data_IF_619426115629
#
_entry.id   IF_619426115629
#
_cell.length_a   1.000
_cell.length_b   1.000
_cell.length_c   1.000
_cell.angle_alpha   90.00
_cell.angle_beta   90.00
_cell.angle_gamma   90.00
#
_symmetry.space_group_name_H-M   'P 1'
#
loop_
_entity.id
_entity.type
_entity.pdbx_description
1 polymer ?
#
# COMPACT_ATOMS: atom_id res chain seq x y z
N UNK A 1 8.65 -0.82 19.69
CA UNK A 1 7.38 0.26 19.41
C UNK A 1 7.07 -0.49 17.47
N UNK A 2 5.83 -0.95 17.78
CA UNK A 2 5.06 -1.32 16.03
C UNK A 2 4.63 -0.23 15.56
N UNK A 3 4.52 -0.21 14.19
CA UNK A 3 3.90 0.59 13.32
C UNK A 3 2.67 0.10 12.38
N UNK A 4 1.94 1.01 11.97
CA UNK A 4 1.17 0.05 10.74
C UNK A 4 0.74 1.07 9.59
N UNK A 5 1.19 0.76 8.58
CA UNK A 5 0.71 1.50 7.19
C UNK A 5 -0.16 0.67 6.39
N UNK A 6 -1.26 1.68 6.22
CA UNK A 6 -2.48 1.17 5.10
C UNK A 6 -2.27 1.47 3.71
N UNK A 7 -2.45 0.75 2.74
CA UNK A 7 -2.59 1.42 1.20
C UNK A 7 -3.10 0.14 0.43
N UNK A 8 -3.71 0.54 -1.02
CA UNK A 8 -4.29 -0.14 -1.80
C UNK A 8 -2.98 -0.73 -2.60
N UNK A 9 -2.07 0.20 -2.43
CA UNK A 9 -0.85 -0.50 -3.28
C UNK A 9 -1.38 -0.75 -4.87
N UNK A 10 -1.71 -0.42 -5.66
CA UNK A 10 -2.33 -0.71 -7.00
C UNK A 10 -2.11 0.44 -7.94
N UNK A 11 -0.87 0.08 -8.83
CA UNK A 11 0.47 -0.72 -8.22
C UNK A 11 1.19 -0.52 -6.53
N UNK A 12 2.29 -0.70 -6.47
CA UNK A 12 3.15 -0.27 -5.58
C UNK A 12 4.26 0.28 -6.20
N UNK A 13 4.66 1.45 -5.64
CA UNK A 13 5.28 2.61 -6.72
C UNK A 13 6.48 3.31 -5.88
N UNK A 14 7.16 4.45 -6.09
CA UNK A 14 8.46 4.59 -5.51
C UNK A 14 8.17 5.34 -4.02
N UNK A 15 6.85 6.42 -4.28
CA UNK A 15 6.37 6.92 -3.48
C UNK A 15 5.79 6.18 -2.13
N UNK A 16 5.19 4.90 -2.36
CA UNK A 16 4.94 3.93 -0.95
C UNK A 16 6.08 3.14 -0.41
N UNK A 17 7.29 3.34 -1.36
CA UNK A 17 8.48 2.38 -1.01
C UNK A 17 9.07 3.77 -0.30
N UNK A 18 8.80 4.66 -0.77
CA UNK A 18 9.71 5.85 0.52
C UNK A 18 8.68 5.81 1.54
N UNK A 19 7.49 5.60 2.08
CA UNK A 19 6.84 5.76 3.14
C UNK A 19 7.00 4.27 3.44
N UNK A 20 7.70 3.46 3.57
CA UNK A 20 7.86 2.27 4.01
C UNK A 20 9.32 2.38 4.71
N UNK A 21 10.29 3.23 4.00
CA UNK A 21 11.58 3.57 4.52
C UNK A 21 10.96 4.72 5.79
N UNK A 22 10.06 5.53 5.65
CA UNK A 22 10.00 6.60 6.55
C UNK A 22 9.37 6.05 7.80
N UNK A 23 8.37 4.98 7.57
CA UNK A 23 7.95 4.52 8.83
C UNK A 23 8.94 3.37 9.41
N UNK A 24 9.66 2.71 8.72
CA UNK A 24 10.96 2.22 9.72
C UNK A 24 11.63 2.42 10.11
N UNK A 25 11.82 3.84 9.68
CA UNK A 25 12.65 4.32 10.28
C UNK A 25 12.44 5.77 12.14
N UNK A 26 11.36 5.24 12.17
CA UNK A 26 10.25 5.47 13.56
C UNK A 26 9.84 4.07 14.89
N UNK A 27 9.56 2.76 13.67
CA UNK A 27 9.43 1.73 14.87
C UNK A 27 10.24 0.57 14.02
N UNK A 28 10.44 -0.59 15.45
CA UNK A 28 11.37 -1.26 15.12
C UNK A 28 10.84 -2.52 13.89
N UNK A 29 8.99 -2.82 13.71
CA UNK A 29 8.62 -3.75 13.25
C UNK A 29 7.32 -2.95 12.72
N UNK A 30 7.57 -2.87 11.11
CA UNK A 30 6.22 -2.23 10.71
C UNK A 30 4.55 -3.36 10.04
N UNK A 31 3.87 -3.33 10.08
CA UNK A 31 2.70 -3.95 9.80
C UNK A 31 2.59 -3.27 8.51
N UNK A 32 1.90 -3.58 7.38
CA UNK A 32 2.05 -3.10 5.74
C UNK A 32 0.53 -3.66 5.84
N UNK A 33 -1.06 -3.32 6.12
CA UNK A 33 -1.86 -3.52 5.72
C UNK A 33 -2.43 -3.37 3.88
N UNK A 34 -2.50 -4.37 3.13
CA UNK A 34 -3.10 -4.18 2.02
C UNK A 34 -5.16 -4.12 2.32
N UNK A 35 -4.94 -3.09 1.85
CA UNK A 35 -6.67 -2.41 2.03
C UNK A 35 -6.94 -3.28 0.48
N UNK A 36 -8.40 -3.09 0.88
CA UNK A 36 -9.25 -3.67 -0.27
C UNK A 36 -8.85 -4.83 -0.73
N UNK A 37 -8.47 -5.55 -0.01
CA UNK A 37 -8.37 -6.94 0.20
C UNK A 37 -9.06 -7.95 -0.84
N UNK A 38 -10.48 -7.55 -0.53
CA UNK A 38 -11.93 -8.92 -1.41
C UNK A 38 -12.21 -8.22 -2.25
N UNK A 39 -11.26 -6.75 -2.84
CA UNK A 39 -12.11 -5.98 -4.10
C UNK A 39 -11.92 -7.57 -5.10
N UNK A 40 -13.03 -7.24 -6.17
CA UNK A 40 -12.88 -8.22 -7.65
C UNK A 40 -11.56 -7.20 -8.57
N UNK A 41 -11.10 -7.71 -9.36
CA UNK A 41 -10.48 -7.37 -10.11
C UNK A 41 -11.09 -5.89 -11.35
N UNK A 42 -10.96 -4.74 -11.16
CA UNK A 42 -11.41 -3.35 -12.01
C UNK A 42 -10.59 -3.11 -11.93
N UNK A 43 -10.87 -2.14 -12.45
CA UNK A 43 -10.29 -0.43 -13.36
C UNK A 43 -9.12 0.44 -12.23
N UNK A 44 -9.47 0.19 -11.08
CA UNK A 44 -9.49 0.96 -9.61
C UNK A 44 -8.79 -0.23 -8.63
N UNK A 45 -8.75 -1.05 -8.89
CA UNK A 45 -8.07 -2.66 -8.37
C UNK A 45 -7.56 -3.96 -9.22
N UNK A 46 -6.54 -2.90 -10.19
CA UNK A 46 -6.40 -4.35 -10.88
C UNK A 46 -5.54 -5.59 -10.88
N UNK A 47 -5.12 -5.52 -9.30
CA UNK A 47 -3.90 -6.26 -8.86
C UNK A 47 -4.64 -7.08 -7.59
N UNK A 48 -4.78 -8.26 -7.13
CA UNK A 48 -5.24 -9.19 -6.53
C UNK A 48 -4.16 -8.34 -5.17
N UNK A 49 -4.44 -8.96 -4.07
CA UNK A 49 -4.24 -8.88 -3.30
C UNK A 49 -2.49 -9.88 -2.60
N UNK A 50 -2.50 -10.84 -3.28
CA UNK A 50 -1.10 -11.53 -3.60
C UNK A 50 -0.44 -10.96 -4.01
N UNK A 51 -0.78 -10.05 -5.46
CA UNK A 51 0.19 -10.01 -7.12
C UNK A 51 0.92 -8.46 -6.01
N UNK A 52 0.15 -7.88 -5.30
CA UNK A 52 0.62 -6.19 -4.74
C UNK A 52 1.61 -6.92 -3.53
N UNK A 53 1.54 -7.97 -2.90
CA UNK A 53 2.70 -8.29 -1.88
C UNK A 53 3.34 -8.65 -2.79
N UNK A 54 3.51 -9.91 -3.92
CA UNK A 54 4.23 -9.99 -4.71
C UNK A 54 5.46 -8.23 -5.13
N UNK A 55 4.84 -7.91 -5.53
CA UNK A 55 5.14 -6.55 -5.81
C UNK A 55 6.23 -5.66 -4.54
N UNK A 56 5.74 -6.19 -3.44
CA UNK A 56 6.14 -5.16 -2.28
C UNK A 56 7.28 -5.93 -1.66
N UNK A 57 7.34 -6.98 -1.82
CA UNK A 57 8.07 -7.96 -1.13
C UNK A 57 9.49 -8.14 -2.18
N UNK A 58 9.15 -7.96 -3.63
CA UNK A 58 10.38 -8.00 -4.34
C UNK A 58 10.54 -6.56 -4.79
N UNK A 59 10.34 -5.36 -4.19
CA UNK A 59 10.60 -4.17 -4.33
C UNK A 59 11.28 -3.66 -2.71
N UNK A 60 11.88 -4.38 -2.02
CA UNK A 60 12.24 -4.28 -0.66
C UNK A 60 13.84 -5.06 -0.41
N UNK A 61 14.50 -4.59 0.07
CA UNK A 61 15.89 -5.31 0.79
C UNK A 61 15.26 -6.97 1.99
N UNK A 62 16.47 -7.70 2.25
CA UNK A 62 16.14 -8.28 3.43
C UNK A 62 16.13 -8.07 4.38
N UNK A 63 16.45 -6.84 4.87
CA UNK A 63 16.46 -5.84 6.42
C UNK A 63 15.80 -5.03 6.08
N UNK A 64 14.54 -4.92 5.05
CA UNK A 64 13.34 -4.48 5.29
C UNK A 64 12.15 -5.90 5.65
N UNK A 65 12.40 -6.74 5.01
CA UNK A 65 11.54 -8.50 4.68
C UNK A 65 11.60 -8.80 5.91
N UNK A 66 12.63 -8.28 7.23
CA UNK A 66 12.82 -9.44 8.46
C UNK A 66 11.91 -8.10 9.06
N UNK A 67 11.68 -6.96 8.82
CA UNK A 67 11.04 -5.93 9.71
C UNK A 67 9.21 -5.92 9.27
N UNK A 68 9.10 -5.97 8.66
CA UNK A 68 7.90 -5.71 8.13
C UNK A 68 6.92 -7.02 7.37
N UNK A 69 5.50 -7.33 8.17
CA UNK A 69 4.78 -8.01 7.71
C UNK A 69 3.61 -7.58 7.25
N UNK A 70 3.28 -8.54 5.84
CA UNK A 70 1.94 -7.93 5.46
C UNK A 70 0.80 -8.45 5.62
N UNK A 71 0.05 -7.60 5.90
CA UNK A 71 -2.00 -8.49 5.93
C UNK A 71 -2.88 -7.83 5.07
N UNK A 72 -4.24 -8.63 5.25
CA UNK A 72 -4.94 -8.20 3.96
C UNK A 72 -6.03 -7.92 4.82
N UNK A 73 -6.70 -6.51 4.67
CA UNK A 73 -7.54 -6.06 5.26
C UNK A 73 -8.90 -5.57 4.17
N UNK A 74 -9.69 -6.28 4.19
CA UNK A 74 -11.06 -6.25 2.92
C UNK A 74 -11.92 -4.93 3.53
N UNK A 75 -12.16 -4.52 2.68
CA UNK A 75 -12.94 -3.35 2.56
C UNK A 75 -14.89 -3.52 3.54
N UNK A 76 -15.28 -3.03 4.56
CA UNK A 76 -16.49 -2.95 4.93
C UNK A 76 -17.34 -1.52 4.64
N UNK A 77 -18.38 -1.73 4.57
CA UNK A 77 -18.96 -0.29 4.30
C UNK A 77 -19.72 0.60 5.32
N UNK A 78 -19.16 0.12 6.46
CA UNK A 78 -18.85 0.83 8.54
C UNK A 78 -17.17 0.87 8.16
N UNK A 79 -16.54 2.36 8.24
CA UNK A 79 -15.66 2.56 8.80
C UNK A 79 -15.31 1.89 10.17
N UNK A 80 -16.40 2.24 10.96
CA UNK A 80 -15.83 2.10 12.35
C UNK A 80 -15.70 0.41 12.33
N UNK A 81 -16.44 -0.38 12.20
CA UNK A 81 -16.45 -1.71 11.77
C UNK A 81 -14.96 -1.95 10.93
N UNK A 82 -14.68 -1.21 10.10
CA UNK A 82 -13.05 -1.56 9.60
C UNK A 82 -12.16 -1.53 10.70
N UNK A 83 -12.02 -0.75 11.20
CA UNK A 83 -11.21 -0.61 12.62
C UNK A 83 -10.98 -1.47 13.48
N UNK A 84 -12.43 -2.03 13.80
CA UNK A 84 -12.22 -3.22 15.18
C UNK A 84 -11.96 -4.58 13.66
N UNK A 85 -12.18 -4.45 12.96
CA UNK A 85 -11.87 -5.49 11.83
C UNK A 85 -10.29 -5.46 12.23
N UNK A 86 -9.91 -4.22 11.47
CA UNK A 86 -8.28 -4.40 11.72
C UNK A 86 -7.70 -4.68 12.87
N UNK A 87 -8.02 -4.31 14.17
CA UNK A 87 -7.35 -4.45 15.16
C UNK A 87 -7.76 -6.14 15.70
N UNK A 88 -8.48 -7.19 14.62
CA UNK A 88 -8.72 -8.18 14.75
C UNK A 88 -8.08 -9.17 13.68
N UNK A 89 -7.27 -8.44 12.53
CA UNK A 89 -6.52 -8.74 11.72
C UNK A 89 -4.85 -8.98 12.18
N UNK A 90 -4.76 -7.33 12.61
CA UNK A 90 -3.34 -6.89 12.71
C UNK A 90 -3.38 -6.84 14.41
N UNK A 91 -1.71 -7.40 14.10
CA UNK A 91 -1.23 -7.40 15.73
C UNK A 91 -1.12 -6.04 16.16
N UNK A 92 -0.75 -6.01 17.44
CA UNK A 92 -0.91 -4.41 18.59
C UNK A 92 0.17 -3.77 17.90
N UNK A 93 -0.35 -2.63 17.44
CA UNK A 93 0.72 -1.90 16.57
C UNK A 93 0.60 -0.18 17.79
N UNK A 94 1.92 0.79 17.72
CA UNK A 94 1.63 1.75 18.70
C UNK A 94 1.18 2.79 17.87
N UNK A 95 1.76 2.68 16.51
CA UNK A 95 1.36 3.96 15.94
C UNK A 95 0.93 3.24 14.27
N UNK A 96 -0.13 4.95 14.09
CA UNK A 96 -0.62 4.47 12.90
C UNK A 96 0.18 5.65 11.51
N UNK A 97 0.30 5.04 10.09
CA UNK A 97 1.24 6.19 9.34
C UNK A 97 -0.01 6.41 8.56
N UNK A 98 -0.74 7.37 8.89
CA UNK A 98 -1.73 7.77 7.28
C UNK A 98 -2.02 9.24 7.22
N UNK A 99 -2.64 9.47 5.85
CA UNK A 99 -2.59 10.70 5.59
C UNK A 99 -4.51 10.81 4.88
N UNK A 100 -4.81 9.64 5.53
CA UNK A 100 -6.39 9.90 5.43
C UNK A 100 -7.21 10.78 6.86
N UNK A 101 -7.79 11.41 6.40
CA UNK A 101 -8.58 12.49 7.51
C UNK A 101 -9.73 11.70 8.37
N UNK A 102 -10.24 10.55 7.97
CA UNK A 102 -11.18 9.72 8.45
C UNK A 102 -10.62 8.68 9.44
N UNK A 103 -9.60 8.13 8.65
CA UNK A 103 -8.63 6.89 9.70
C UNK A 103 -8.11 8.08 10.76
N UNK A 104 -7.38 8.88 10.42
CA UNK A 104 -6.70 9.60 11.47
C UNK A 104 -7.77 10.14 12.77
N UNK A 105 -8.91 10.86 12.44
CA UNK A 105 -9.96 11.00 13.24
C UNK A 105 -10.37 10.14 14.34
N UNK A 106 -10.62 8.94 13.15
CA UNK A 106 -11.08 8.03 14.37
C UNK A 106 -9.72 6.72 15.59
N UNK A 107 -8.87 7.15 14.46
CA UNK A 107 -7.53 6.48 15.89
C UNK A 107 -7.05 7.65 16.44
N UNK A 108 -7.07 8.96 16.50
CA UNK A 108 -7.10 10.31 16.97
C UNK A 108 -7.81 9.70 18.67
N UNK A 109 -8.76 9.14 18.51
CA UNK A 109 -9.64 8.91 19.81
C UNK A 109 -9.26 7.57 20.45
N UNK A 110 -8.56 7.01 20.33
CA UNK A 110 -7.45 5.67 20.51
C UNK A 110 -6.07 5.80 21.31
N UNK A 111 -5.69 4.32 21.82
CA UNK A 111 -4.11 4.80 22.42
C UNK A 111 -2.94 4.52 21.67
N UNK A 112 -3.53 5.09 20.10
CA UNK A 112 -2.25 5.05 19.12
C UNK A 112 -1.99 6.21 18.66
N UNK A 113 -0.82 6.64 18.17
CA UNK A 113 0.02 7.79 17.80
C UNK A 113 -0.55 7.53 16.68
N UNK A 114 -0.93 8.61 16.02
CA UNK A 114 -0.83 9.08 14.32
C UNK A 114 0.05 10.00 13.89
N UNK A 115 0.36 9.36 13.27
CA UNK A 115 1.48 10.52 12.01
C UNK A 115 1.19 10.42 10.78
N UNK A 116 1.58 11.15 9.84
CA UNK A 116 1.81 11.40 8.92
C UNK A 116 2.56 10.81 7.94
N UNK A 117 2.44 10.78 6.63
CA UNK A 117 3.63 10.13 5.87
C UNK A 117 3.87 11.34 4.71
N UNK A 118 5.31 11.71 4.69
CA UNK A 118 5.65 13.03 3.74
C UNK A 118 4.89 12.62 2.50
N UNK A 119 4.59 13.61 1.64
CA UNK A 119 3.97 13.26 0.52
C UNK A 119 5.58 13.66 -0.64
N UNK A 120 5.66 12.29 -0.95
CA UNK A 120 6.43 12.53 -2.00
C UNK A 120 6.13 12.91 -3.44
N UNK A 121 6.37 13.84 -4.28
CA UNK A 121 5.50 13.77 -5.79
C UNK A 121 4.37 13.61 -5.85
N UNK A 122 3.33 13.93 -5.33
CA UNK A 122 2.11 13.07 -4.98
C UNK A 122 1.04 13.36 -6.70
N UNK A 123 1.79 14.51 -7.06
CA UNK A 123 1.14 14.29 -8.55
C UNK A 123 1.71 13.49 -9.14
N UNK A 124 2.62 12.97 -9.00
CA UNK A 124 3.33 12.02 -10.66
C UNK A 124 3.36 10.09 -9.83
N UNK A 125 3.86 10.66 -8.69
CA UNK A 125 3.68 9.36 -7.89
C UNK A 125 2.28 8.70 -7.03
N UNK A 126 1.30 8.31 -8.03
CA UNK A 126 0.24 7.86 -7.98
C UNK A 126 -0.40 6.81 -8.37
N UNK A 127 -1.43 5.82 -8.14
CA UNK A 127 -1.54 4.66 -8.79
C UNK A 127 -2.07 4.93 -9.91
N UNK A 128 -3.07 5.84 -9.44
CA UNK A 128 -4.41 5.96 -10.89
C UNK A 128 -3.41 7.13 -12.00
N UNK A 129 -2.16 7.79 -11.78
CA UNK A 129 -1.71 8.41 -12.86
C UNK A 129 -0.50 7.12 -13.73
N UNK A 130 0.19 6.24 -12.36
CA UNK A 130 0.77 5.19 -12.93
C UNK A 130 0.02 4.09 -13.70
N UNK A 131 -1.32 4.05 -13.53
CA UNK A 131 -1.78 3.06 -14.18
C UNK A 131 -2.65 3.64 -15.90
N UNK A 132 -2.77 4.72 -16.16
CA UNK A 132 -2.78 5.91 -16.95
C UNK A 132 -1.88 5.32 -18.30
N UNK A 133 -0.69 6.04 -17.59
CA UNK A 133 0.71 5.73 -18.43
C UNK A 133 0.84 4.27 -18.71
N UNK A 134 0.94 3.21 -17.96
CA UNK A 134 0.95 1.86 -18.68
C UNK A 134 -0.40 2.00 -19.88
N UNK A 135 -1.48 2.69 -19.80
CA UNK A 135 -2.38 2.22 -20.51
C UNK A 135 -2.04 2.89 -21.80
N UNK A 136 -1.62 4.09 -21.89
CA UNK A 136 -1.25 4.94 -22.93
C UNK A 136 0.02 4.89 -23.58
N UNK A 137 0.85 4.19 -23.20
CA UNK A 137 2.36 3.63 -23.73
C UNK A 137 2.96 5.08 -23.67
N UNK A 138 2.81 5.65 -22.35
CA UNK A 138 4.00 6.65 -21.74
C UNK A 138 4.93 6.31 -20.70
N UNK A 139 5.87 6.65 -20.55
CA UNK A 139 7.19 6.28 -19.62
C UNK A 139 6.92 5.58 -18.14
N UNK A 140 6.06 5.08 -17.14
CA UNK A 140 6.08 5.08 -15.89
C UNK A 140 6.99 4.29 -15.28
N UNK A 141 7.96 3.24 -15.85
CA UNK A 141 8.98 2.71 -15.35
C UNK A 141 9.50 2.68 -14.45
N UNK A 142 9.89 4.37 -14.44
CA UNK A 142 10.85 5.18 -13.39
C UNK A 142 9.85 5.20 -12.41
N UNK A 143 8.84 5.31 -11.92
CA UNK A 143 7.64 5.74 -10.99
C UNK A 143 7.70 4.56 -9.71
N UNK A 144 8.17 3.41 -10.55
CA UNK A 144 8.10 2.03 -9.14
C UNK A 144 9.29 1.38 -9.20
N UNK A 145 9.69 0.86 -8.25
CA UNK A 145 10.67 -0.07 -7.68
C UNK A 145 10.70 -0.99 -9.06
N UNK A 146 12.13 -1.61 -9.26
CA UNK A 146 12.42 -2.87 -10.37
C UNK A 146 11.31 -4.35 -9.85
N UNK A 147 11.39 -4.67 -8.30
CA UNK A 147 10.06 -5.63 -8.60
C UNK A 147 9.20 -5.16 -8.80
N UNK A 148 8.22 -4.33 -8.33
CA UNK A 148 7.09 -3.87 -9.41
C UNK A 148 7.14 -3.87 -10.78
N UNK A 149 8.22 -3.21 -11.34
CA UNK A 149 8.44 -3.37 -12.86
C UNK A 149 8.51 -4.34 -13.49
N UNK A 150 8.85 -5.63 -12.69
CA UNK A 150 9.44 -7.28 -13.42
C UNK A 150 8.34 -7.51 -13.13
N UNK A 151 7.03 -7.43 -12.37
CA UNK A 151 5.98 -8.13 -11.61
C UNK A 151 5.04 -7.57 -13.22
N UNK A 152 4.84 -6.52 -13.26
CA UNK A 152 3.94 -5.92 -14.34
C UNK A 152 4.38 -6.38 -15.90
N UNK A 153 5.78 -6.16 -16.34
CA UNK A 153 6.55 -6.72 -17.42
C UNK A 153 5.64 -7.85 -17.71
N UNK A 154 5.73 -9.17 -16.12
CA UNK A 154 5.71 -10.50 -16.00
C UNK A 154 4.19 -10.87 -16.67
N UNK A 155 3.34 -10.30 -15.92
CA UNK A 155 2.11 -10.44 -16.12
C UNK A 155 1.37 -9.60 -17.61
N UNK A 156 2.30 -8.84 -18.45
CA UNK A 156 1.52 -7.56 -19.45
C UNK A 156 0.70 -7.38 -18.99
N UNK A 157 1.28 -6.34 -17.87
CA UNK A 157 0.56 -5.40 -17.03
C UNK A 157 -0.47 -4.44 -17.97
N UNK A 158 -0.11 -4.03 -19.10
CA UNK A 158 -0.53 -3.28 -20.13
C UNK A 158 -2.18 -4.03 -20.54
N UNK A 159 -1.68 -4.78 -21.05
CA UNK A 159 -3.13 -6.05 -21.80
C UNK A 159 -3.70 -5.98 -20.57
N UNK A 160 -3.85 -6.42 -19.54
CA UNK A 160 -4.67 -6.49 -18.02
C UNK A 160 -5.59 -5.16 -17.95
N UNK A 161 -4.74 -4.22 -17.93
CA UNK A 161 -5.12 -2.93 -17.54
C UNK A 161 -6.16 -2.25 -18.46
N UNK A 162 -6.33 -2.79 -19.76
CA UNK A 162 -7.02 -2.90 -21.18
C UNK A 162 -7.87 -3.42 -21.04
N UNK A 163 -8.07 -4.45 -20.50
CA UNK A 163 -9.25 -5.50 -20.60
C UNK A 163 -10.29 -5.55 -19.45
N UNK A 164 -10.04 -4.87 -18.41
CA UNK A 164 -10.57 -4.32 -17.16
C UNK A 164 -11.36 -2.73 -17.73
#
# INVERSE_FOLDING_TARGET
MNGLLIGRFQPFHLGHLDALHFALSKVDKLWVGLGSSNKSLDKNNPFSAEERKEMILSSIDDSMKQRIQIYFIPDLDNHIKWIELINTIVPKFDIIFTNDELTRHLYSKRNVTVLSIPFVKRNVLSGTNIRNMIISDQKWEDLVPEGTKHFLNKISGKQRLKNL
#
